data_IF_833030917898
#
_entry.id   IF_833030917898
#
_cell.length_a   1.000
_cell.length_b   1.000
_cell.length_c   1.000
_cell.angle_alpha   90.00
_cell.angle_beta   90.00
_cell.angle_gamma   90.00
#
_symmetry.space_group_name_H-M   'P 1'
#
loop_
_entity.id
_entity.type
_entity.pdbx_description
1 polymer ?
#
# COMPACT_ATOMS: atom_id res chain seq x y z
N UNK A 1 -1.11 -29.82 -6.01
CA UNK A 1 -0.66 -29.00 -4.74
C UNK A 1 0.68 -29.39 -4.33
N UNK A 2 0.89 -30.66 -3.64
CA UNK A 2 2.43 -30.49 -3.43
C UNK A 2 3.40 -29.52 -3.91
N UNK A 3 3.84 -29.38 -5.40
CA UNK A 3 4.54 -28.58 -5.69
C UNK A 3 4.43 -27.51 -5.42
N UNK A 4 3.02 -26.64 -5.23
CA UNK A 4 3.07 -25.26 -4.99
C UNK A 4 2.85 -24.93 -3.11
N UNK A 5 2.71 -26.14 -2.39
CA UNK A 5 3.47 -26.16 -1.00
C UNK A 5 4.82 -25.88 -0.57
N UNK A 6 5.27 -26.86 -1.43
CA UNK A 6 7.06 -26.98 -1.84
C UNK A 6 7.58 -25.36 -2.23
N UNK A 7 7.28 -24.65 -3.27
CA UNK A 7 7.87 -23.76 -3.75
C UNK A 7 7.66 -22.57 -2.24
N UNK A 8 6.08 -22.43 -2.00
CA UNK A 8 6.33 -21.71 -0.90
C UNK A 8 6.54 -22.31 0.16
N UNK A 9 7.11 -22.58 0.81
CA UNK A 9 7.79 -23.20 1.74
C UNK A 9 9.15 -22.41 1.37
N UNK A 10 9.63 -23.07 0.11
CA UNK A 10 11.10 -22.41 -0.19
C UNK A 10 11.12 -20.51 -0.44
N UNK A 11 10.27 -20.23 -0.75
CA UNK A 11 10.45 -18.48 -0.49
C UNK A 11 10.08 -18.08 0.62
N UNK A 12 9.44 -18.89 1.96
CA UNK A 12 9.56 -18.16 3.06
C UNK A 12 10.43 -18.52 3.90
N UNK A 13 11.53 -19.80 3.06
CA UNK A 13 12.94 -19.32 4.27
C UNK A 13 13.76 -18.38 3.54
N UNK A 14 13.33 -18.14 2.44
CA UNK A 14 14.22 -16.40 1.81
C UNK A 14 13.29 -15.46 1.85
N UNK A 15 12.37 -14.94 2.92
CA UNK A 15 11.83 -14.03 3.20
C UNK A 15 12.26 -13.07 3.99
N UNK A 16 14.15 -13.33 4.35
CA UNK A 16 14.75 -12.25 4.55
C UNK A 16 15.80 -11.26 3.79
N UNK A 17 15.43 -11.56 2.75
CA UNK A 17 15.99 -11.20 1.56
C UNK A 17 16.08 -9.25 1.44
N UNK A 18 17.10 -8.69 1.60
CA UNK A 18 17.11 -7.47 1.27
C UNK A 18 17.75 -6.84 -0.02
N UNK A 19 17.00 -5.74 -0.22
CA UNK A 19 17.37 -5.09 -2.07
C UNK A 19 17.07 -5.93 -2.95
N UNK A 20 17.85 -6.12 -4.34
CA UNK A 20 17.54 -6.96 -5.11
C UNK A 20 16.88 -7.91 -5.09
N UNK A 21 17.46 -9.20 -3.81
CA UNK A 21 17.06 -10.75 -3.84
C UNK A 21 15.36 -10.21 -3.15
N UNK A 22 14.78 -9.37 -2.87
CA UNK A 22 13.50 -8.92 -2.28
C UNK A 22 12.56 -8.65 -3.35
N UNK A 23 13.77 -7.98 -4.31
CA UNK A 23 12.65 -7.90 -5.46
C UNK A 23 12.29 -9.43 -6.58
N UNK A 24 13.69 -9.99 -6.30
CA UNK A 24 13.77 -11.55 -7.24
C UNK A 24 12.58 -12.84 -6.57
N UNK A 25 12.69 -12.53 -4.91
CA UNK A 25 11.48 -12.78 -4.23
C UNK A 25 10.09 -12.96 -4.57
N UNK A 26 9.61 -11.40 -4.83
CA UNK A 26 8.07 -11.25 -5.54
C UNK A 26 7.77 -11.00 -6.35
N UNK A 27 9.27 -11.43 -7.88
CA UNK A 27 8.97 -12.15 -9.00
C UNK A 27 8.71 -13.59 -9.10
N UNK A 28 9.22 -14.47 -7.88
CA UNK A 28 9.37 -15.85 -7.59
C UNK A 28 7.99 -16.04 -7.19
N UNK A 29 7.05 -15.31 -6.19
CA UNK A 29 5.93 -15.02 -5.69
C UNK A 29 5.07 -15.18 -6.68
N UNK A 30 4.95 -13.72 -7.37
CA UNK A 30 4.05 -13.49 -8.45
C UNK A 30 3.62 -14.53 -9.28
N UNK A 31 5.19 -15.33 -9.93
CA UNK A 31 5.16 -16.36 -10.84
C UNK A 31 4.57 -17.70 -9.91
N UNK A 32 4.81 -17.96 -9.22
CA UNK A 32 4.10 -19.07 -8.02
C UNK A 32 2.16 -19.09 -7.79
N UNK A 33 2.00 -17.76 -7.78
CA UNK A 33 0.16 -17.08 -7.81
C UNK A 33 -0.26 -17.51 -8.77
N UNK A 34 0.22 -16.95 -9.86
CA UNK A 34 0.06 -16.67 -11.42
C UNK A 34 -0.16 -18.11 -11.66
N UNK A 35 0.85 -19.37 -11.89
CA UNK A 35 0.83 -20.56 -12.52
C UNK A 35 -0.03 -21.25 -11.21
N UNK A 36 0.08 -21.18 -9.76
CA UNK A 36 -1.39 -21.97 -9.22
C UNK A 36 -2.50 -21.45 -9.72
N UNK A 37 -3.42 -19.92 -10.12
CA UNK A 37 -4.13 -19.60 -10.54
C UNK A 37 -4.53 -20.63 -11.84
N UNK A 38 -3.64 -20.70 -12.79
CA UNK A 38 -4.04 -20.79 -14.00
C UNK A 38 -4.02 -22.42 -13.97
N UNK A 39 -3.22 -23.32 -13.41
CA UNK A 39 -3.65 -24.73 -12.94
C UNK A 39 -4.57 -24.71 -12.61
N UNK A 40 -5.05 -24.46 -11.21
CA UNK A 40 -6.59 -24.58 -10.91
C UNK A 40 -7.50 -23.86 -11.65
N UNK A 41 -7.55 -22.86 -12.47
CA UNK A 41 -8.61 -22.50 -13.57
C UNK A 41 -8.78 -23.84 -14.95
N UNK A 42 -7.56 -24.48 -15.31
CA UNK A 42 -7.53 -25.48 -16.22
C UNK A 42 -7.92 -26.96 -15.83
N UNK A 43 -8.42 -27.02 -14.36
CA UNK A 43 -9.07 -28.13 -13.98
C UNK A 43 -10.61 -28.12 -14.55
N UNK A 44 -10.85 -29.04 -14.92
CA UNK A 44 -12.40 -29.32 -15.61
C UNK A 44 -13.22 -29.96 -14.44
N UNK A 45 -14.23 -29.44 -12.84
CA UNK A 45 -14.87 -29.99 -12.28
C UNK A 45 -15.74 -30.93 -13.20
N UNK A 46 -15.97 -30.87 -14.33
CA UNK A 46 -16.84 -32.11 -14.79
C UNK A 46 -18.33 -31.16 -14.43
N UNK A 47 -19.65 -31.72 -15.27
CA UNK A 47 -21.10 -31.00 -15.05
C UNK A 47 -21.85 -31.75 -13.58
N UNK A 48 -22.42 -31.20 -13.33
CA UNK A 48 -23.12 -32.11 -12.02
C UNK A 48 -24.62 -32.11 -12.28
N UNK A 49 -25.05 -31.90 -13.56
CA UNK A 49 -25.91 -32.04 -13.99
C UNK A 49 -25.72 -34.14 -14.72
N UNK A 50 -27.14 -34.12 -14.30
CA UNK A 50 -27.42 -35.85 -14.66
C UNK A 50 -26.82 -36.84 -13.40
N UNK A 51 -26.02 -36.26 -12.08
CA UNK A 51 -25.79 -37.13 -11.64
C UNK A 51 -26.51 -37.02 -10.17
N UNK A 52 -26.45 -37.98 -9.21
CA UNK A 52 -27.30 -38.37 -8.13
C UNK A 52 -27.03 -36.75 -7.03
N UNK A 53 -28.21 -36.12 -6.72
CA UNK A 53 -28.39 -35.11 -5.83
C UNK A 53 -26.69 -34.98 -4.98
N UNK A 54 -26.43 -35.59 -3.95
CA UNK A 54 -25.15 -34.88 -3.04
C UNK A 54 -24.09 -35.10 -4.32
N UNK A 55 -23.53 -35.94 -5.19
CA UNK A 55 -22.51 -35.46 -5.85
C UNK A 55 -22.51 -34.35 -6.96
N UNK A 56 -23.71 -33.69 -7.39
CA UNK A 56 -24.40 -32.63 -8.47
C UNK A 56 -23.41 -31.49 -7.52
N UNK A 57 -24.43 -31.97 -6.07
CA UNK A 57 -24.01 -30.46 -5.09
C UNK A 57 -22.35 -30.32 -4.89
N UNK A 58 -21.80 -31.83 -4.55
CA UNK A 58 -20.12 -31.76 -4.16
C UNK A 58 -19.56 -31.14 -5.53
N UNK A 59 -19.59 -31.52 -6.54
CA UNK A 59 -19.43 -30.44 -8.02
C UNK A 59 -19.71 -29.26 -7.98
N UNK A 60 -20.90 -28.42 -7.96
CA UNK A 60 -20.84 -27.34 -8.16
C UNK A 60 -20.09 -26.51 -6.66
N UNK A 61 -20.16 -27.22 -5.44
CA UNK A 61 -19.27 -26.50 -4.32
C UNK A 61 -17.84 -26.48 -4.82
N UNK A 62 -16.66 -27.22 -5.58
CA UNK A 62 -16.18 -27.88 -5.65
C UNK A 62 -15.61 -26.99 -7.33
N UNK A 63 -16.58 -26.61 -7.75
CA UNK A 63 -16.24 -25.45 -8.48
C UNK A 63 -16.30 -23.88 -8.72
N UNK A 64 -16.94 -23.94 -7.27
CA UNK A 64 -17.45 -22.38 -6.32
C UNK A 64 -16.06 -22.40 -5.98
N UNK A 65 -15.71 -23.31 -5.23
CA UNK A 65 -13.70 -22.99 -4.24
C UNK A 65 -12.70 -22.67 -5.03
N UNK A 66 -13.15 -23.37 -6.26
CA UNK A 66 -12.15 -23.64 -7.19
C UNK A 66 -12.20 -21.83 -7.89
N UNK A 67 -13.37 -21.41 -8.48
CA UNK A 67 -13.17 -20.10 -8.77
C UNK A 67 -12.79 -19.15 -7.82
N UNK A 68 -13.26 -18.86 -6.57
CA UNK A 68 -13.13 -18.38 -5.34
C UNK A 68 -11.32 -18.34 -5.05
N UNK A 69 -10.83 -19.43 -5.31
CA UNK A 69 -9.14 -19.69 -5.30
C UNK A 69 -8.61 -18.65 -6.16
N UNK A 70 -9.12 -18.88 -7.39
CA UNK A 70 -8.28 -18.12 -8.46
C UNK A 70 -8.52 -16.96 -8.85
N UNK A 71 -9.56 -16.16 -8.41
CA UNK A 71 -9.82 -14.92 -7.79
C UNK A 71 -9.04 -14.38 -6.76
N UNK A 72 -8.72 -15.44 -5.05
CA UNK A 72 -8.12 -14.77 -4.35
C UNK A 72 -6.20 -14.90 -5.00
N UNK A 73 -5.77 -15.86 -5.74
CA UNK A 73 -4.31 -15.73 -6.10
C UNK A 73 -4.51 -14.75 -7.54
N UNK A 74 -5.42 -14.40 -8.14
CA UNK A 74 -5.11 -13.43 -8.89
C UNK A 74 -4.93 -11.90 -8.57
N UNK A 75 -5.99 -11.64 -7.40
CA UNK A 75 -5.96 -10.44 -6.74
C UNK A 75 -4.48 -10.55 -5.79
N UNK A 76 -3.75 -11.39 -4.95
CA UNK A 76 -2.78 -11.70 -4.45
C UNK A 76 -1.45 -11.33 -5.71
N UNK A 77 -1.32 -11.41 -6.59
CA UNK A 77 -0.35 -11.34 -7.62
C UNK A 77 -0.67 -10.02 -8.16
N UNK A 78 -1.86 -9.47 -8.40
CA UNK A 78 -1.50 -7.99 -8.44
C UNK A 78 -1.16 -7.32 -7.46
N UNK A 79 -1.41 -7.60 -6.11
CA UNK A 79 -1.30 -7.23 -4.71
C UNK A 79 1.02 -6.91 -4.58
N UNK A 80 1.25 -8.40 -5.15
CA UNK A 80 2.75 -8.79 -5.16
C UNK A 80 3.00 -8.11 -6.18
N UNK A 81 3.01 -7.79 -7.53
CA UNK A 81 3.52 -6.47 -8.25
C UNK A 81 3.38 -5.43 -8.20
N UNK A 82 1.95 -4.78 -7.57
CA UNK A 82 2.52 -3.58 -6.91
C UNK A 82 3.21 -3.40 -5.84
N UNK A 83 3.89 -4.41 -5.27
CA UNK A 83 4.57 -4.32 -3.89
C UNK A 83 5.89 -4.10 -4.68
N UNK A 84 6.03 -5.18 -5.54
CA UNK A 84 7.52 -5.21 -6.55
C UNK A 84 7.73 -3.73 -7.40
N UNK A 85 6.79 -3.02 -7.76
CA UNK A 85 7.20 -1.61 -8.74
C UNK A 85 7.23 -0.81 -7.49
N UNK A 86 6.69 -0.33 -6.28
CA UNK A 86 7.27 0.18 -5.49
C UNK A 86 8.41 0.17 -4.63
N UNK A 87 8.79 -1.21 -4.25
CA UNK A 87 10.10 -1.33 -3.34
C UNK A 87 11.28 -1.14 -4.95
N UNK A 88 11.29 -1.15 -6.09
CA UNK A 88 11.64 -1.60 -7.19
C UNK A 88 12.57 0.48 -7.22
N UNK A 89 11.30 1.51 -7.33
CA UNK A 89 11.95 2.38 -7.41
C UNK A 89 12.32 3.44 -8.86
N UNK A 90 13.39 4.51 -8.00
CA UNK A 90 13.30 5.15 -6.89
C UNK A 90 11.85 6.06 -6.96
N UNK A 91 11.29 6.21 -5.49
CA UNK A 91 9.69 6.46 -5.17
C UNK A 91 9.83 6.96 -3.57
N UNK A 92 10.17 8.29 -4.07
CA UNK A 92 10.22 8.66 -2.22
C UNK A 92 8.60 8.99 -2.21
N UNK A 93 8.69 9.12 -0.91
CA UNK A 93 7.58 9.11 -0.34
C UNK A 93 7.46 10.23 1.38
N UNK A 94 6.61 10.83 1.50
CA UNK A 94 6.31 11.83 2.99
C UNK A 94 5.87 11.07 3.53
N UNK A 95 6.49 10.68 4.84
CA UNK A 95 6.42 9.84 6.15
C UNK A 95 5.81 11.16 6.97
N UNK A 96 4.60 10.48 6.96
CA UNK A 96 3.70 11.45 8.58
C UNK A 96 3.50 11.01 9.59
N UNK A 97 4.26 11.08 10.94
CA UNK A 97 4.15 10.55 11.94
C UNK A 97 2.40 11.23 13.19
N UNK A 98 1.40 10.49 13.00
CA UNK A 98 0.42 11.10 13.42
C UNK A 98 0.05 10.59 15.06
N UNK A 99 -0.15 11.46 16.07
CA UNK A 99 -0.91 11.38 17.25
C UNK A 99 -1.81 10.98 17.17
N UNK A 100 -3.02 9.96 17.54
CA UNK A 100 -4.29 9.67 17.42
C UNK A 100 -4.68 10.37 18.81
N UNK A 101 -3.79 10.11 20.26
CA UNK A 101 -4.04 10.80 21.40
C UNK A 101 -4.92 12.29 21.21
N UNK A 102 -4.07 12.82 19.99
CA UNK A 102 -5.05 14.49 19.47
C UNK A 102 -5.83 14.45 18.48
N UNK A 103 -6.85 14.02 18.69
CA UNK A 103 -7.60 13.52 17.15
C UNK A 103 -7.79 15.08 16.61
N UNK A 104 -7.54 14.14 15.42
CA UNK A 104 -8.30 15.36 14.01
C UNK A 104 -9.71 14.49 13.32
N UNK A 105 -10.04 15.20 12.37
CA UNK A 105 -11.20 14.05 11.81
C UNK A 105 -10.79 13.35 10.83
N UNK A 106 -9.11 13.19 10.28
CA UNK A 106 -8.45 12.70 9.40
C UNK A 106 -7.53 11.78 9.81
N UNK A 107 -7.08 12.04 10.76
CA UNK A 107 -6.35 10.82 11.28
C UNK A 107 -5.79 11.19 12.99
N UNK A 108 -4.98 12.74 13.25
CA UNK A 108 -4.89 13.09 14.53
C UNK A 108 -4.02 13.89 13.87
N UNK A 109 -3.13 14.71 15.04
CA UNK A 109 -2.00 15.74 15.22
C UNK A 109 -0.64 15.19 14.42
N UNK A 110 -0.31 15.50 13.02
CA UNK A 110 0.91 14.66 12.27
C UNK A 110 2.45 15.48 13.39
N UNK A 111 2.71 15.36 14.37
CA UNK A 111 4.13 15.28 14.81
C UNK A 111 5.37 15.23 14.43
N UNK A 112 5.85 14.26 13.62
CA UNK A 112 6.90 14.38 12.52
C UNK A 112 6.87 14.07 11.15
N UNK A 113 7.40 14.73 10.57
CA UNK A 113 7.88 14.22 9.16
C UNK A 113 9.20 13.75 9.05
N UNK A 114 9.43 12.63 7.76
CA UNK A 114 10.42 11.59 7.27
C UNK A 114 9.99 12.04 5.51
N UNK A 115 11.57 11.61 4.47
CA UNK A 115 11.30 10.94 3.61
C UNK A 115 11.42 9.36 3.94
N UNK A 116 10.70 8.87 2.90
CA UNK A 116 11.01 7.43 3.45
C UNK A 116 11.07 6.98 1.79
N UNK A 117 12.52 6.45 1.34
CA UNK A 117 12.71 6.07 -0.41
C UNK A 117 12.29 4.41 -0.28
N UNK A 118 12.03 4.05 -1.27
CA UNK A 118 12.03 2.67 -2.18
C UNK A 118 12.98 2.75 -3.63
N UNK A 119 14.23 1.82 -3.40
CA UNK A 119 15.14 1.94 -4.36
C UNK A 119 15.64 0.30 -4.11
N UNK A 120 15.65 -0.38 -5.55
CA UNK A 120 16.30 -1.08 -5.91
C UNK A 120 15.96 -2.69 -4.33
N UNK A 121 14.85 -2.88 -4.28
CA UNK A 121 14.06 -3.34 -3.42
C UNK A 121 15.04 -3.12 -1.63
N UNK A 122 15.48 -2.01 -1.59
CA UNK A 122 15.41 -1.31 -0.29
C UNK A 122 14.85 -0.60 0.22
N UNK A 123 14.89 -0.12 1.29
CA UNK A 123 14.07 1.03 2.29
C UNK A 123 15.01 2.12 3.01
N UNK A 124 14.69 3.38 2.63
CA UNK A 124 15.61 4.76 3.18
C UNK A 124 15.12 4.76 3.94
N UNK A 125 15.24 5.56 5.10
CA UNK A 125 14.12 6.27 5.98
C UNK A 125 14.99 7.56 6.31
N UNK A 126 15.44 8.99 5.84
CA UNK A 126 15.80 10.09 6.18
C UNK A 126 15.16 10.58 7.59
N UNK A 127 16.37 11.55 7.84
CA UNK A 127 16.16 11.99 9.26
C UNK A 127 14.18 13.01 9.17
N UNK A 128 13.93 11.99 10.53
CA UNK A 128 12.90 12.12 10.92
C UNK A 128 12.74 13.61 11.54
N UNK A 129 12.38 14.20 11.54
CA UNK A 129 12.08 16.35 11.83
C UNK A 129 10.69 16.17 12.84
N UNK A 130 10.55 16.95 13.69
CA UNK A 130 9.44 17.68 14.53
C UNK A 130 8.76 18.59 13.35
N UNK A 131 7.32 18.34 13.16
CA UNK A 131 6.78 19.39 12.63
C UNK A 131 6.67 20.61 12.93
N UNK A 132 7.12 20.71 14.28
CA UNK A 132 6.86 21.88 15.36
C UNK A 132 8.33 22.39 14.39
N UNK A 133 9.07 22.37 13.61
CA UNK A 133 10.34 23.16 13.18
C UNK A 133 10.37 23.45 11.73
N UNK A 134 8.72 22.60 11.12
CA UNK A 134 9.14 22.73 9.71
C UNK A 134 7.47 24.17 9.34
N UNK A 135 7.17 24.22 10.36
CA UNK A 135 6.04 25.53 9.96
C UNK A 135 6.78 26.90 8.78
N UNK A 136 6.28 26.76 7.79
CA UNK A 136 6.41 27.81 7.27
C UNK A 136 5.53 29.11 7.35
N UNK A 137 6.29 30.22 6.53
CA UNK A 137 5.63 31.65 6.51
C UNK A 137 4.28 31.68 5.77
N UNK A 138 3.64 32.68 6.71
CA UNK A 138 2.07 32.57 6.26
C UNK A 138 2.03 32.91 4.32
N UNK A 139 0.97 32.24 4.19
CA UNK A 139 0.63 32.26 2.59
C UNK A 139 2.14 31.38 1.67
N UNK A 140 2.30 30.47 2.68
CA UNK A 140 3.62 30.17 1.33
C UNK A 140 2.81 28.23 1.23
N UNK A 141 1.97 27.94 1.38
CA UNK A 141 1.20 26.92 0.79
C UNK A 141 -0.85 27.10 1.12
N UNK A 142 -1.37 27.73 -0.14
CA UNK A 142 -2.76 28.38 -0.23
C UNK A 142 -2.97 27.15 0.49
N UNK A 143 -4.09 27.09 1.45
CA UNK A 143 -5.18 25.84 1.65
C UNK A 143 -6.54 26.00 0.52
N UNK A 144 -6.84 24.63 0.26
CA UNK A 144 -7.68 24.18 -0.63
C UNK A 144 -8.89 24.04 -0.01
N UNK A 145 -10.10 22.95 -0.70
CA UNK A 145 -11.17 22.47 -0.17
C UNK A 145 -11.81 22.84 0.88
N UNK A 146 -12.02 21.95 1.89
CA UNK A 146 -12.86 22.22 2.99
C UNK A 146 -11.87 22.83 4.22
N UNK A 147 -10.72 22.53 4.06
CA UNK A 147 -9.62 23.48 5.30
C UNK A 147 -9.88 25.14 4.67
N UNK A 148 -9.93 25.38 3.38
CA UNK A 148 -10.05 26.67 2.97
C UNK A 148 -11.25 27.28 3.34
N UNK A 149 -12.20 26.35 3.17
CA UNK A 149 -13.48 26.82 3.47
C UNK A 149 -14.04 27.22 5.06
N UNK A 150 -13.31 26.05 5.96
CA UNK A 150 -13.79 25.77 7.35
C UNK A 150 -12.90 26.22 8.59
N UNK A 151 -11.66 26.24 7.80
CA UNK A 151 -9.82 26.19 8.97
C UNK A 151 -9.49 27.10 8.30
N UNK A 152 -9.94 28.19 7.25
CA UNK A 152 -8.83 29.29 6.88
C UNK A 152 -8.50 30.02 8.08
N UNK A 153 -9.00 30.02 8.95
CA UNK A 153 -8.06 30.89 9.82
C UNK A 153 -6.89 30.29 10.75
N UNK A 154 -6.69 29.00 10.75
CA UNK A 154 -5.55 28.00 11.03
C UNK A 154 -4.70 28.42 10.37
N UNK A 155 -4.49 28.67 8.93
CA UNK A 155 -3.76 28.77 7.93
C UNK A 155 -3.15 27.45 7.52
N UNK A 156 -3.74 25.94 7.44
CA UNK A 156 -3.85 25.12 7.57
C UNK A 156 -2.30 24.35 6.86
N UNK A 157 -2.25 25.33 5.22
CA UNK A 157 -1.41 24.45 4.19
C UNK A 157 0.55 24.83 4.73
N UNK A 158 0.56 26.03 5.59
CA UNK A 158 1.77 25.81 6.56
C UNK A 158 2.31 25.33 7.29
N UNK A 159 1.43 24.41 7.99
CA UNK A 159 1.90 23.89 9.63
C UNK A 159 0.95 22.12 9.15
N UNK A 160 2.00 21.16 9.22
CA UNK A 160 1.99 19.86 8.57
C UNK A 160 1.09 19.70 9.57
N UNK A 161 0.74 19.94 10.88
CA UNK A 161 -0.18 19.63 12.43
C UNK A 161 -1.02 19.97 11.88
N UNK A 162 -1.49 20.58 11.02
CA UNK A 162 -3.30 21.25 11.22
C UNK A 162 -3.55 20.34 10.01
N UNK A 163 -3.08 19.66 9.04
CA UNK A 163 -3.83 18.79 7.66
C UNK A 163 -4.34 17.56 8.09
N UNK A 164 -4.26 17.15 9.40
CA UNK A 164 -5.44 16.03 9.78
C UNK A 164 -6.50 16.76 10.07
N UNK A 165 -7.07 18.05 10.17
CA UNK A 165 -8.30 18.59 10.39
C UNK A 165 -9.23 17.99 9.23
N UNK A 166 -9.26 17.80 7.80
CA UNK A 166 -10.01 17.56 7.02
C UNK A 166 -10.05 16.01 7.16
N UNK A 167 -10.77 15.87 6.41
CA UNK A 167 -11.01 13.96 6.62
C UNK A 167 -10.65 13.24 4.93
N UNK A 168 -10.52 14.60 4.41
CA UNK A 168 -10.06 14.40 2.73
C UNK A 168 -8.78 14.39 2.72
N UNK A 169 -8.33 12.73 2.88
CA UNK A 169 -6.70 12.54 2.33
C UNK A 169 -6.04 12.87 1.00
N UNK A 170 -7.12 12.42 0.09
CA UNK A 170 -6.13 13.59 -1.27
C UNK A 170 -5.82 14.68 -0.59
N UNK A 171 -6.44 15.77 -0.16
CA UNK A 171 -6.23 16.84 -0.08
C UNK A 171 -5.46 17.09 0.96
N UNK A 172 -4.89 16.77 1.95
CA UNK A 172 -4.12 16.36 3.46
C UNK A 172 -2.53 15.63 2.69
N UNK A 173 -2.46 15.07 1.37
CA UNK A 173 -1.44 14.61 1.14
C UNK A 173 -1.03 15.68 -0.18
N UNK A 174 -2.06 16.34 -0.67
CA UNK A 174 -1.41 17.14 -2.00
C UNK A 174 -0.99 18.17 -1.13
N UNK A 175 -1.65 18.84 0.06
CA UNK A 175 -0.86 20.28 1.21
C UNK A 175 -0.13 19.57 1.27
N UNK A 176 0.10 18.44 2.26
CA UNK A 176 1.50 17.99 2.64
C UNK A 176 2.57 18.14 1.93
N UNK A 177 2.64 17.39 0.58
CA UNK A 177 3.61 17.26 -0.72
C UNK A 177 4.18 18.84 -0.62
N UNK A 178 3.30 19.86 -1.11
CA UNK A 178 3.60 20.91 -1.55
C UNK A 178 3.83 21.90 -0.32
N UNK A 179 3.89 21.68 1.11
CA UNK A 179 4.45 22.26 1.98
C UNK A 179 6.03 21.72 2.04
N UNK A 180 6.27 20.15 2.53
CA UNK A 180 7.45 19.57 2.46
C UNK A 180 8.52 19.79 1.23
N UNK A 181 7.90 20.31 0.12
CA UNK A 181 8.67 20.99 -0.96
C UNK A 181 9.42 22.05 -1.10
N UNK A 182 8.88 23.14 0.22
CA UNK A 182 9.33 24.13 0.65
C UNK A 182 10.49 23.73 1.58
N UNK A 183 10.19 23.23 2.30
CA UNK A 183 10.92 22.63 4.11
C UNK A 183 12.48 22.34 3.27
N UNK A 184 12.79 23.38 3.88
CA UNK A 184 14.50 22.98 4.01
C UNK A 184 15.10 21.61 3.93
N UNK A 185 15.78 21.03 2.82
CA UNK A 185 16.09 19.81 2.45
C UNK A 185 15.15 18.57 2.23
N UNK A 186 13.62 19.52 2.01
CA UNK A 186 12.63 18.59 1.80
C UNK A 186 12.91 18.29 -0.22
N UNK A 187 12.29 17.11 -0.26
CA UNK A 187 12.26 17.06 -1.84
C UNK A 187 10.92 16.57 -2.00
N UNK A 188 10.80 16.52 -3.66
CA UNK A 188 9.39 16.17 -4.19
C UNK A 188 9.29 14.94 -3.85
N UNK A 189 7.99 14.75 -3.52
CA UNK A 189 7.75 13.38 -3.23
C UNK A 189 6.20 13.23 -3.90
#
# INVERSE_FOLDING_TARGET
AEAAVADLRALTERSTAAGPGRLALLDDLDALETGTADRLAALDPGEGDGLIGPLGDAVDAFAGEQRDAVRGLRRASAVTRALRSMLAGPRPYLLLGANNAEMRAGSGMFLSAATLSFADGRLDLGEVRPTAELVLPEGSVPATGDLAANWAWIDGGRDLRNLGLTADFPQSAALAAANWAQVPGGAEV
#
